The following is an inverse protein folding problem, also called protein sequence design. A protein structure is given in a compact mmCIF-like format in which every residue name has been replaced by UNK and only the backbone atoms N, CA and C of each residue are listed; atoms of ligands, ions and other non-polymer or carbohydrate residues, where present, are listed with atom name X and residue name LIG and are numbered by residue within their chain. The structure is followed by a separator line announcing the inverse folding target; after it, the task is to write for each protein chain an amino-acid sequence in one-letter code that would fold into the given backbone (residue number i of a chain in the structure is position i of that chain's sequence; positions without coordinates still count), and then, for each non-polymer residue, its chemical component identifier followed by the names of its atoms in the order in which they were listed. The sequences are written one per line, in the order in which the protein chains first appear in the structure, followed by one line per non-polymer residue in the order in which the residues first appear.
data_IF_992401853466
#
_entry.id   IF_992401853466
#
_cell.length_a   1.000
_cell.length_b   1.000
_cell.length_c   1.000
_cell.angle_alpha   90.00
_cell.angle_beta   90.00
_cell.angle_gamma   90.00
#
_symmetry.space_group_name_H-M   'P 1'
#
loop_
_entity.id
_entity.type
_entity.pdbx_description
1 polymer ?
#
# COMPACT_ATOMS: atom_id res chain seq x y z
N UNK A 1 -22.53 29.90 60.64
CA UNK A 1 -21.68 30.33 60.01
C UNK A 1 -20.75 29.46 59.91
N UNK A 2 -20.78 28.43 59.37
CA UNK A 2 -19.79 27.47 58.93
C UNK A 2 -18.61 27.63 57.77
N UNK A 3 -17.59 27.62 59.02
CA UNK A 3 -15.84 27.99 58.00
C UNK A 3 -15.73 26.84 56.71
N UNK A 4 -15.63 27.49 55.65
CA UNK A 4 -15.58 26.15 54.93
C UNK A 4 -13.76 25.77 54.95
N UNK A 5 -13.98 23.94 55.56
CA UNK A 5 -12.52 23.24 55.42
C UNK A 5 -11.61 23.66 54.18
N UNK A 6 -10.54 24.16 54.08
CA UNK A 6 -9.57 24.31 53.70
C UNK A 6 -9.27 22.53 52.82
N UNK A 7 -10.04 22.56 51.77
CA UNK A 7 -9.54 20.96 51.21
C UNK A 7 -7.89 21.29 50.64
N UNK A 8 -8.00 19.82 51.51
CA UNK A 8 -6.23 19.58 51.06
C UNK A 8 -5.95 19.25 49.02
N UNK A 9 -5.21 20.14 48.66
CA UNK A 9 -4.53 19.92 47.70
C UNK A 9 -3.64 18.11 47.07
N UNK A 10 -4.61 17.23 47.35
CA UNK A 10 -3.96 16.16 47.05
C UNK A 10 -4.50 15.78 45.57
N UNK A 11 -3.90 15.71 44.79
CA UNK A 11 -3.35 14.25 44.41
C UNK A 11 -4.27 13.78 43.38
N UNK A 12 -3.87 15.02 42.01
CA UNK A 12 -4.19 14.75 40.37
C UNK A 12 -2.59 14.47 40.00
N UNK A 13 -1.91 13.83 40.10
CA UNK A 13 -1.02 12.96 39.17
C UNK A 13 -1.51 12.43 37.99
N UNK A 14 -1.43 13.41 36.58
CA UNK A 14 -1.67 12.56 35.24
C UNK A 14 -1.49 11.54 35.56
N UNK A 15 -2.70 10.70 35.40
CA UNK A 15 -2.69 9.33 35.20
C UNK A 15 -1.95 9.15 33.73
N UNK A 16 -0.80 8.46 33.56
CA UNK A 16 -0.17 8.43 32.37
C UNK A 16 -1.33 7.26 31.52
N UNK A 17 -1.53 8.32 30.83
CA UNK A 17 -2.70 7.68 29.28
C UNK A 17 -1.91 6.89 28.69
N UNK A 18 -2.39 5.39 28.45
CA UNK A 18 -2.28 4.34 28.61
C UNK A 18 -1.81 4.65 26.95
N UNK A 19 -0.90 4.22 26.65
CA UNK A 19 -0.54 4.43 25.07
C UNK A 19 -1.49 3.86 24.27
N UNK A 20 -2.30 4.81 23.67
CA UNK A 20 -3.16 5.53 22.09
C UNK A 20 -2.00 4.46 21.53
N UNK A 21 -2.02 3.06 21.25
CA UNK A 21 -1.62 2.95 19.97
C UNK A 21 -2.08 3.58 19.13
N UNK A 22 -1.84 4.29 18.51
CA UNK A 22 -1.87 4.77 17.10
C UNK A 22 -1.38 4.08 16.01
N UNK A 23 -2.44 2.77 15.87
CA UNK A 23 -2.08 1.87 15.11
C UNK A 23 -2.02 2.28 13.95
N UNK A 24 -0.41 3.15 13.57
CA UNK A 24 0.02 3.71 12.17
C UNK A 24 -0.55 2.89 11.24
N UNK A 25 -2.07 3.41 10.67
CA UNK A 25 -2.80 3.05 9.48
C UNK A 25 -2.41 2.80 8.26
N UNK A 26 -0.78 3.12 8.04
CA UNK A 26 0.13 2.72 7.28
C UNK A 26 -0.32 1.05 6.82
N UNK A 27 -1.01 1.29 5.33
CA UNK A 27 -1.24 -0.19 4.79
C UNK A 27 -0.16 -0.90 4.97
N UNK A 28 -1.04 -2.36 5.69
CA UNK A 28 -0.12 -3.63 5.48
C UNK A 28 1.27 -3.45 4.22
N UNK A 29 2.11 -4.12 4.43
CA UNK A 29 2.69 -4.26 3.20
C UNK A 29 2.33 -5.56 1.92
N UNK A 30 1.47 -6.24 2.61
CA UNK A 30 0.75 -7.26 1.73
C UNK A 30 -0.29 -6.52 0.85
N UNK A 31 -1.12 -5.45 1.54
CA UNK A 31 -1.97 -4.22 1.19
C UNK A 31 -1.42 -3.92 -0.20
N UNK A 32 -0.20 -2.84 0.18
CA UNK A 32 -0.02 -1.83 -1.06
C UNK A 32 0.67 -3.48 -1.66
N UNK A 33 1.05 -4.68 -1.34
CA UNK A 33 1.63 -5.16 -2.71
C UNK A 33 0.18 -5.47 -3.42
N UNK A 34 -0.81 -6.11 -2.58
CA UNK A 34 -2.29 -6.38 -3.44
C UNK A 34 -2.79 -5.61 -4.80
N UNK A 35 -2.58 -3.76 -3.75
CA UNK A 35 -3.01 -2.67 -5.02
C UNK A 35 -2.21 -3.08 -5.96
N UNK A 36 -0.88 -2.55 -5.50
CA UNK A 36 -0.03 -2.87 -7.29
C UNK A 36 -0.49 -4.01 -7.76
N UNK A 37 -0.63 -5.12 -7.59
CA UNK A 37 -0.71 -6.15 -8.13
C UNK A 37 -2.11 -5.71 -9.16
N UNK A 38 -3.30 -5.25 -8.29
CA UNK A 38 -4.10 -4.93 -8.96
C UNK A 38 -4.00 -4.24 -10.26
N UNK A 39 -3.14 -3.06 -9.84
CA UNK A 39 -3.00 -1.97 -10.96
C UNK A 39 -2.10 -2.39 -11.71
N UNK A 40 -1.03 -3.33 -11.88
CA UNK A 40 -0.89 -3.57 -12.92
C UNK A 40 -1.54 -4.80 -13.65
N UNK A 41 -2.28 -5.34 -13.42
CA UNK A 41 -3.93 -6.18 -13.91
C UNK A 41 -4.30 -5.16 -14.81
N UNK A 42 -4.77 -4.42 -14.20
CA UNK A 42 -5.65 -2.67 -14.29
C UNK A 42 -4.58 -2.34 -15.93
N UNK A 43 -3.21 -2.14 -16.05
CA UNK A 43 -2.91 -1.68 -16.83
C UNK A 43 -2.94 -2.50 -17.92
N UNK A 44 -2.41 -3.98 -17.60
CA UNK A 44 -2.22 -4.74 -18.40
C UNK A 44 -4.12 -5.10 -19.20
N UNK A 45 -5.24 -4.86 -18.78
CA UNK A 45 -6.73 -4.80 -19.01
C UNK A 45 -6.68 -3.49 -20.02
N UNK A 46 -6.27 -2.54 -19.52
CA UNK A 46 -6.26 -1.36 -20.28
C UNK A 46 -5.67 -1.25 -22.06
N UNK A 47 -4.60 -1.99 -21.90
CA UNK A 47 -3.50 -2.32 -23.14
C UNK A 47 -4.42 -3.42 -24.15
N UNK A 48 -4.64 -4.08 -23.53
CA UNK A 48 -5.71 -5.16 -23.83
C UNK A 48 -6.76 -4.74 -24.56
N UNK A 49 -7.99 -3.88 -23.74
CA UNK A 49 -8.35 -3.13 -24.58
C UNK A 49 -8.74 -2.35 -25.55
N UNK A 50 -7.47 -1.53 -25.48
CA UNK A 50 -6.98 -0.59 -26.61
C UNK A 50 -6.71 -0.84 -27.78
N UNK A 51 -5.87 -2.10 -27.53
CA UNK A 51 -5.04 -3.08 -28.21
C UNK A 51 -6.19 -3.48 -29.62
N UNK A 52 -7.36 -4.11 -28.62
CA UNK A 52 -8.41 -4.89 -29.59
C UNK A 52 -9.24 -3.80 -30.23
N UNK A 53 -9.48 -2.23 -30.03
CA UNK A 53 -10.44 -1.29 -30.00
C UNK A 53 -9.32 -1.32 -31.26
N UNK A 54 -8.11 -0.60 -31.37
CA UNK A 54 -7.17 -0.66 -32.73
C UNK A 54 -7.49 -1.65 -33.32
N UNK A 55 -7.38 -2.91 -32.99
CA UNK A 55 -7.34 -3.52 -34.26
C UNK A 55 -8.83 -3.74 -35.03
N UNK A 56 -9.77 -3.15 -34.45
CA UNK A 56 -11.16 -3.13 -34.91
C UNK A 56 -11.60 -2.16 -35.25
N UNK A 57 -10.71 -1.27 -35.68
CA UNK A 57 -10.59 0.13 -36.69
C UNK A 57 -11.44 1.27 -35.94
N UNK A 58 -11.76 1.09 -35.19
CA UNK A 58 -12.05 2.41 -33.95
C UNK A 58 -11.30 3.68 -34.10
N UNK A 59 -11.36 5.10 -34.04
CA UNK A 59 -10.24 5.55 -33.96
C UNK A 59 -9.88 6.15 -32.98
N UNK A 60 -9.19 4.73 -32.33
CA UNK A 60 -8.17 5.25 -31.08
C UNK A 60 -6.79 5.22 -31.73
N UNK A 61 -5.91 5.97 -31.50
CA UNK A 61 -4.35 7.10 -31.51
C UNK A 61 -3.59 5.67 -31.40
N UNK A 62 -2.75 4.96 -32.61
CA UNK A 62 -1.57 4.12 -31.98
C UNK A 62 -0.97 4.23 -31.03
N UNK A 63 -0.55 5.80 -30.81
CA UNK A 63 -0.16 6.52 -29.53
C UNK A 63 -0.15 5.73 -28.23
N UNK A 64 -2.00 5.66 -28.11
CA UNK A 64 -2.31 5.06 -26.79
C UNK A 64 -2.31 3.89 -26.36
N UNK A 65 -2.50 3.47 -27.69
CA UNK A 65 -2.10 1.70 -26.95
C UNK A 65 -0.46 1.33 -27.28
N UNK A 66 0.22 1.61 -27.66
CA UNK A 66 1.99 2.08 -27.59
C UNK A 66 1.72 2.43 -25.86
N UNK A 67 1.64 3.68 -25.44
CA UNK A 67 1.72 4.00 -23.78
C UNK A 67 1.45 2.86 -23.10
N UNK A 68 0.21 2.30 -23.46
CA UNK A 68 -0.41 1.44 -22.41
C UNK A 68 0.27 0.24 -22.61
N UNK A 69 0.78 -0.67 -23.59
CA UNK A 69 2.14 -1.39 -23.77
C UNK A 69 2.97 -1.55 -22.95
N UNK A 70 3.46 -0.09 -23.33
CA UNK A 70 4.78 -0.10 -22.45
C UNK A 70 4.19 0.21 -21.02
N UNK A 71 3.25 1.24 -20.32
CA UNK A 71 2.89 0.76 -19.06
C UNK A 71 2.55 -0.68 -18.05
N UNK A 72 2.18 -1.40 -19.19
CA UNK A 72 1.57 -2.54 -18.75
C UNK A 72 2.65 -3.71 -18.59
N UNK A 73 4.00 -3.42 -19.25
CA UNK A 73 5.06 -4.24 -19.48
C UNK A 73 5.64 -3.88 -17.92
N UNK A 74 5.76 -2.75 -18.67
CA UNK A 74 6.72 -1.79 -17.06
C UNK A 74 5.92 -2.41 -15.32
N UNK A 75 4.78 -2.09 -15.49
CA UNK A 75 3.94 -2.39 -14.34
C UNK A 75 4.18 -4.07 -13.85
N UNK A 76 4.16 -5.18 -14.90
CA UNK A 76 4.20 -6.55 -14.47
C UNK A 76 6.07 -6.83 -14.47
N UNK A 77 6.91 -6.14 -14.93
CA UNK A 77 7.67 -6.21 -14.60
C UNK A 77 8.34 -6.16 -12.97
N UNK A 78 8.08 -4.43 -12.44
CA UNK A 78 7.61 -4.37 -11.44
C UNK A 78 7.43 -4.96 -10.54
N UNK A 79 6.14 -5.60 -10.42
CA UNK A 79 5.21 -6.56 -9.73
C UNK A 79 6.37 -7.95 -9.50
N UNK A 80 6.59 -8.49 -10.58
CA UNK A 80 7.65 -9.67 -10.51
C UNK A 80 9.28 -9.14 -9.47
N UNK A 81 9.91 -8.25 -9.67
CA UNK A 81 11.16 -7.42 -8.97
C UNK A 81 10.72 -7.43 -7.53
N UNK A 82 9.50 -6.81 -7.08
CA UNK A 82 8.61 -6.77 -5.96
C UNK A 82 8.64 -7.89 -5.16
N UNK A 83 7.99 -9.36 -6.36
CA UNK A 83 8.16 -10.62 -5.89
C UNK A 83 9.13 -11.20 -5.35
N UNK A 84 10.56 -10.80 -5.98
CA UNK A 84 11.08 -11.64 -6.04
C UNK A 84 12.02 -10.71 -5.11
N UNK A 85 12.60 -9.82 -4.31
CA UNK A 85 12.46 -9.09 -3.36
C UNK A 85 12.12 -9.42 -1.77
N UNK A 86 10.63 -9.65 -2.05
CA UNK A 86 9.95 -10.39 -0.88
C UNK A 86 10.32 -11.76 -0.29
N UNK A 87 10.79 -12.29 -1.56
CA UNK A 87 10.95 -13.81 -1.45
C UNK A 87 12.22 -13.92 -1.03
N UNK A 88 13.11 -13.32 -1.58
CA UNK A 88 14.58 -13.03 -0.77
C UNK A 88 14.29 -12.47 0.64
N UNK A 89 13.55 -11.47 0.67
CA UNK A 89 14.17 -10.97 2.25
C UNK A 89 13.78 -11.91 3.56
N UNK A 90 12.25 -12.80 3.08
CA UNK A 90 11.61 -14.21 3.60
C UNK A 90 13.21 -15.30 4.12
N UNK A 91 13.54 -16.02 2.49
CA UNK A 91 14.90 -16.05 2.64
C UNK A 91 16.02 -15.99 4.23
N UNK A 92 16.41 -15.04 3.49
CA UNK A 92 17.35 -13.82 4.17
C UNK A 92 17.33 -14.54 5.90
N UNK A 93 16.08 -13.74 6.12
CA UNK A 93 15.37 -13.84 7.52
C UNK A 93 15.36 -15.01 8.11
N UNK A 94 15.02 -16.47 7.15
CA UNK A 94 15.00 -18.07 7.81
C UNK A 94 16.79 -17.90 7.97
N UNK A 95 17.47 -17.41 6.98
CA UNK A 95 19.24 -18.03 7.24
C UNK A 95 19.83 -17.13 8.84
N UNK A 96 19.47 -16.23 8.88
CA UNK A 96 19.83 -14.81 10.55
C UNK A 96 19.33 -16.36 11.06
N UNK A 97 17.96 -17.12 11.86
CA UNK A 97 17.54 -17.76 12.51
C UNK A 97 18.35 -19.12 13.19
N UNK A 98 19.30 -19.62 12.10
CA UNK A 98 19.94 -21.13 12.62
C UNK A 98 21.40 -20.56 12.96
#
# INVERSE_FOLDING_TARGET
MNISTIQAFTNSLPTINKPQSTTDSSPSFGAMLNQYIQDANGAVKDFESKSLSLAKGEAINLHDVTIAAQKASIAVSLTTQVRDKAVEAYQEMMRMQI
#
